data_IF_361475743738
#
_entry.id   IF_361475743738
#
_cell.length_a   1.000
_cell.length_b   1.000
_cell.length_c   1.000
_cell.angle_alpha   90.00
_cell.angle_beta   90.00
_cell.angle_gamma   90.00
#
_symmetry.space_group_name_H-M   'P 1'
#
loop_
_entity.id
_entity.type
_entity.pdbx_description
1 polymer ?
#
# COMPACT_ATOMS: atom_id res chain seq x y z
N UNK A 1 47.29 15.29 -49.37
CA UNK A 1 46.01 15.19 -49.60
C UNK A 1 45.53 13.99 -49.14
N UNK A 2 46.30 13.17 -48.76
CA UNK A 2 46.11 11.69 -48.65
C UNK A 2 45.94 11.32 -46.41
N UNK A 3 46.36 12.44 -45.63
CA UNK A 3 46.22 12.56 -44.72
C UNK A 3 44.97 13.30 -44.06
N UNK A 4 44.21 14.12 -45.25
CA UNK A 4 42.71 14.12 -44.45
C UNK A 4 42.06 13.17 -44.48
N UNK A 5 41.70 12.07 -45.09
CA UNK A 5 40.89 10.83 -45.52
C UNK A 5 41.05 10.27 -44.02
N UNK A 6 42.30 10.09 -43.36
CA UNK A 6 42.75 9.56 -42.28
C UNK A 6 41.74 9.99 -41.07
N UNK A 7 42.55 11.43 -40.42
CA UNK A 7 41.18 11.94 -39.63
C UNK A 7 39.73 12.30 -39.69
N UNK A 8 39.34 12.16 -41.02
CA UNK A 8 38.11 11.88 -41.32
C UNK A 8 37.24 10.35 -41.13
N UNK A 9 37.97 9.03 -40.97
CA UNK A 9 37.51 7.70 -40.74
C UNK A 9 37.76 8.01 -39.74
N UNK A 10 38.87 8.61 -38.58
CA UNK A 10 39.08 8.54 -37.54
C UNK A 10 37.95 9.32 -36.50
N UNK A 11 37.72 10.29 -36.97
CA UNK A 11 36.87 11.14 -36.32
C UNK A 11 35.35 10.35 -36.51
N UNK A 12 34.98 9.72 -37.47
CA UNK A 12 33.52 8.87 -37.71
C UNK A 12 33.84 7.88 -37.11
N UNK A 13 34.67 7.01 -36.74
CA UNK A 13 34.86 5.95 -35.89
C UNK A 13 34.47 6.41 -34.36
N UNK A 14 35.01 7.73 -34.36
CA UNK A 14 34.83 8.07 -32.72
C UNK A 14 33.24 8.42 -32.35
N UNK A 15 33.09 9.47 -33.63
CA UNK A 15 31.49 9.46 -33.26
C UNK A 15 30.70 8.38 -33.27
N UNK A 16 30.84 7.85 -34.02
CA UNK A 16 30.24 6.07 -34.12
C UNK A 16 30.21 5.76 -32.20
N UNK A 17 31.47 5.57 -31.70
CA UNK A 17 31.53 4.79 -30.68
C UNK A 17 31.41 5.87 -29.07
N UNK A 18 30.91 7.23 -29.37
CA UNK A 18 30.01 8.05 -28.74
C UNK A 18 28.77 8.02 -28.67
N UNK A 19 28.16 7.60 -30.10
CA UNK A 19 26.74 7.36 -30.33
C UNK A 19 26.14 5.79 -29.85
N UNK A 20 26.76 4.71 -29.50
CA UNK A 20 27.21 3.48 -29.18
C UNK A 20 27.13 4.12 -27.51
N UNK A 21 27.72 4.52 -27.30
CA UNK A 21 28.00 4.68 -25.53
C UNK A 21 26.26 5.40 -25.41
N UNK A 22 26.35 6.54 -25.86
CA UNK A 22 24.73 7.21 -25.39
C UNK A 22 23.50 6.54 -25.49
N UNK A 23 23.79 5.81 -26.66
CA UNK A 23 22.42 4.62 -26.47
C UNK A 23 22.30 3.55 -25.46
N UNK A 24 23.66 3.16 -25.51
CA UNK A 24 23.55 2.01 -24.23
C UNK A 24 23.49 2.57 -23.22
N UNK A 25 23.40 3.85 -22.59
CA UNK A 25 23.47 4.34 -21.16
C UNK A 25 22.13 4.52 -21.44
N UNK A 26 21.45 5.01 -22.04
CA UNK A 26 19.89 5.37 -22.23
C UNK A 26 19.16 4.30 -21.88
N UNK A 27 19.27 3.09 -22.81
CA UNK A 27 18.89 1.49 -22.50
C UNK A 27 19.05 1.44 -20.84
N UNK A 28 20.10 1.52 -20.46
CA UNK A 28 20.88 1.18 -18.95
C UNK A 28 19.85 1.74 -17.49
N UNK A 29 19.56 3.25 -18.01
CA UNK A 29 19.05 3.56 -17.56
C UNK A 29 17.22 3.46 -17.31
N UNK A 30 16.79 3.11 -18.80
CA UNK A 30 15.56 3.00 -18.44
C UNK A 30 15.10 1.48 -18.49
N UNK A 31 15.82 0.27 -18.29
CA UNK A 31 16.08 -0.92 -17.90
C UNK A 31 15.93 -0.91 -16.23
N UNK A 32 16.77 -0.12 -15.77
CA UNK A 32 16.60 -0.10 -14.67
C UNK A 32 15.62 0.45 -13.70
N UNK A 33 15.44 1.82 -14.25
CA UNK A 33 13.63 2.72 -14.00
C UNK A 33 12.62 1.14 -14.07
N UNK A 34 12.51 0.25 -14.86
CA UNK A 34 11.26 -0.43 -14.96
C UNK A 34 11.93 -1.86 -14.12
N UNK A 35 12.52 -1.57 -14.05
CA UNK A 35 13.61 -3.11 -12.61
C UNK A 35 12.83 -2.30 -11.13
N UNK A 36 12.89 -1.31 -11.22
CA UNK A 36 12.71 -0.59 -9.64
C UNK A 36 11.32 -0.65 -9.65
N UNK A 37 10.75 0.09 -10.81
CA UNK A 37 8.96 -0.06 -10.97
C UNK A 37 8.29 -1.18 -10.78
N UNK A 38 8.50 -2.45 -11.03
CA UNK A 38 8.14 -4.00 -10.90
C UNK A 38 8.34 -4.20 -9.61
N UNK A 39 9.58 -3.99 -8.71
CA UNK A 39 9.92 -4.17 -7.65
C UNK A 39 8.85 -3.74 -6.37
N UNK A 40 8.73 -2.51 -7.00
CA UNK A 40 7.97 -1.48 -6.24
C UNK A 40 6.50 -1.63 -6.25
N UNK A 41 6.12 -2.02 -7.24
CA UNK A 41 4.44 -2.51 -7.43
C UNK A 41 4.20 -3.86 -6.88
N UNK A 42 5.29 -4.49 -6.69
CA UNK A 42 5.03 -5.94 -5.60
C UNK A 42 5.20 -5.63 -4.25
N UNK A 43 5.95 -5.23 -3.50
CA UNK A 43 5.66 -4.17 -2.51
C UNK A 43 4.39 -3.47 -2.24
N UNK A 44 3.93 -2.46 -3.54
CA UNK A 44 2.63 -1.81 -2.94
C UNK A 44 1.31 -2.49 -2.97
N UNK A 45 1.68 -3.75 -3.33
CA UNK A 45 0.24 -4.82 -3.66
C UNK A 45 0.66 -5.38 -2.49
N UNK A 46 1.41 -6.12 -1.73
CA UNK A 46 1.71 -6.70 -0.39
C UNK A 46 1.01 -5.73 0.91
N UNK A 47 1.65 -4.43 0.76
CA UNK A 47 1.50 -3.62 1.80
C UNK A 47 -0.19 -2.70 1.63
N UNK A 48 -1.31 -3.02 -0.16
CA UNK A 48 -2.39 -2.85 0.04
C UNK A 48 -2.89 -4.39 0.85
N UNK A 49 -2.17 -5.85 0.43
CA UNK A 49 -2.80 -6.85 1.56
C UNK A 49 -2.54 -6.76 2.82
N UNK A 50 -1.68 -6.18 3.33
CA UNK A 50 -1.50 -6.11 4.74
C UNK A 50 -2.78 -4.97 5.67
N UNK A 51 -2.58 -4.09 4.68
CA UNK A 51 -4.02 -2.45 4.98
C UNK A 51 -5.02 -3.32 4.99
N UNK A 52 -5.53 -4.52 3.93
CA UNK A 52 -6.59 -4.87 4.23
C UNK A 52 -7.02 -6.02 5.52
N UNK A 53 -5.76 -6.45 5.68
CA UNK A 53 -5.99 -7.13 6.69
C UNK A 53 -6.00 -6.65 8.32
N UNK A 54 -5.47 -5.59 8.13
CA UNK A 54 -4.83 -4.65 9.68
C UNK A 54 -6.62 -3.93 9.59
N UNK A 55 -7.32 -3.45 8.43
CA UNK A 55 -8.80 -2.56 8.73
C UNK A 55 -9.61 -4.04 8.93
N UNK A 56 -9.45 -5.17 8.58
CA UNK A 56 -10.33 -6.29 9.09
C UNK A 56 -9.96 -6.86 10.44
N UNK A 57 -9.11 -6.67 10.79
CA UNK A 57 -8.46 -6.99 12.30
C UNK A 57 -9.25 -5.86 13.59
N UNK A 58 -9.24 -4.29 12.81
CA UNK A 58 -9.83 -3.47 13.45
C UNK A 58 -11.30 -3.57 13.68
N UNK A 59 -11.87 -4.22 12.56
CA UNK A 59 -13.00 -4.08 12.76
C UNK A 59 -13.72 -5.28 13.52
N UNK A 60 -12.46 -6.01 14.09
CA UNK A 60 -13.36 -7.36 14.65
C UNK A 60 -12.50 -6.80 16.35
N UNK A 61 -11.53 -6.46 16.38
CA UNK A 61 -10.80 -5.69 17.79
C UNK A 61 -10.95 -4.68 18.15
N UNK A 62 -11.35 -3.56 17.82
CA UNK A 62 -11.68 -2.12 17.69
C UNK A 62 -10.64 -1.34 18.11
N UNK A 63 -9.45 -1.83 17.12
CA UNK A 63 -7.65 -1.61 17.56
C UNK A 63 -7.24 -2.04 16.52
N UNK A 64 -5.93 -1.56 15.78
CA UNK A 64 -5.07 -2.06 14.48
C UNK A 64 -4.02 -2.92 15.53
N UNK A 65 -3.14 -4.08 14.63
CA UNK A 65 -2.42 -4.94 15.30
C UNK A 65 -1.03 -4.28 15.24
N UNK A 66 -0.28 -4.09 16.65
CA UNK A 66 1.33 -3.78 16.33
C UNK A 66 1.96 -5.07 16.20
N UNK A 67 1.35 -5.78 16.52
CA UNK A 67 2.54 -7.20 16.42
C UNK A 67 2.34 -7.87 14.97
N UNK A 68 2.95 -8.55 14.19
CA UNK A 68 3.19 -9.83 13.32
C UNK A 68 2.45 -10.82 13.80
N UNK A 69 2.45 -11.42 15.03
CA UNK A 69 2.10 -12.61 15.23
C UNK A 69 0.44 -12.83 15.18
N UNK A 70 0.34 -11.50 16.15
CA UNK A 70 -0.97 -11.15 16.21
C UNK A 70 -1.97 -11.04 15.11
N UNK A 71 -1.59 -10.26 14.14
CA UNK A 71 -2.28 -10.11 13.01
C UNK A 71 -1.80 -11.46 12.30
N UNK A 72 -0.89 -11.89 11.97
CA UNK A 72 -0.34 -13.63 11.27
C UNK A 72 -1.89 -14.76 11.32
N UNK A 73 -1.89 -14.91 13.36
CA UNK A 73 -3.22 -15.45 13.90
C UNK A 73 -4.56 -14.85 13.70
N UNK A 74 -4.73 -13.64 13.50
CA UNK A 74 -5.77 -13.52 13.22
C UNK A 74 -6.35 -14.08 11.95
N UNK A 75 -5.18 -13.98 10.76
CA UNK A 75 -5.76 -14.07 9.66
C UNK A 75 -5.52 -15.86 8.94
N UNK A 76 -5.04 -16.54 9.99
CA UNK A 76 -5.46 -17.85 10.03
C UNK A 76 -6.33 -18.22 10.70
N UNK A 77 -6.57 -17.56 11.69
CA UNK A 77 -7.81 -18.14 12.50
C UNK A 77 -9.19 -17.49 12.95
N UNK A 78 -8.91 -15.90 12.14
CA UNK A 78 -10.12 -14.94 12.51
C UNK A 78 -11.37 -14.99 11.98
N UNK A 79 -12.58 -15.26 11.95
CA UNK A 79 -13.08 -14.57 11.73
C UNK A 79 -13.75 -13.27 11.34
N UNK A 80 -14.56 -12.40 10.01
CA UNK A 80 -15.02 -11.31 9.56
C UNK A 80 -16.40 -11.41 9.94
N UNK A 81 -17.44 -11.13 10.82
CA UNK A 81 -18.39 -10.81 10.98
C UNK A 81 -19.49 -10.23 9.40
N UNK A 82 -20.55 -10.50 8.91
CA UNK A 82 -21.28 -10.22 7.93
C UNK A 82 -22.16 -9.52 8.29
N UNK A 83 -22.18 -8.19 8.45
CA UNK A 83 -23.54 -7.47 9.27
C UNK A 83 -24.34 -6.69 8.20
N UNK A 84 -25.70 -7.07 8.41
CA UNK A 84 -26.81 -6.29 7.31
C UNK A 84 -27.03 -5.03 8.11
N UNK A 85 -26.81 -3.56 6.90
CA UNK A 85 -27.60 -2.98 7.92
C UNK A 85 -28.53 -2.53 6.94
N UNK A 86 -29.68 -2.19 7.88
CA UNK A 86 -30.76 -1.77 7.42
C UNK A 86 -31.20 -0.69 7.85
N UNK A 87 -31.84 0.36 7.69
CA UNK A 87 -31.98 1.97 7.61
C UNK A 87 -33.74 1.83 7.48
N UNK A 88 -34.49 1.70 8.41
CA UNK A 88 -35.86 2.30 8.26
C UNK A 88 -36.25 3.74 8.60
N UNK A 89 -36.52 4.38 8.06
CA UNK A 89 -37.15 5.56 7.81
C UNK A 89 -38.85 5.53 8.22
N UNK A 90 -38.91 6.07 9.36
CA UNK A 90 -40.54 6.30 9.94
C UNK A 90 -40.67 8.10 10.07
N UNK A 91 -41.85 8.42 8.93
CA UNK A 91 -42.60 9.53 9.51
C UNK A 91 -43.27 9.81 10.84
N UNK A 92 -43.27 11.18 11.32
CA UNK A 92 -44.07 11.05 12.59
C UNK A 92 -44.99 11.79 12.26
N UNK A 93 -45.85 11.75 13.08
CA UNK A 93 -47.33 12.83 12.76
C UNK A 93 -46.88 14.26 12.73
N UNK A 94 -46.05 14.53 13.39
CA UNK A 94 -45.69 16.24 13.25
C UNK A 94 -45.08 16.75 12.04
N UNK A 95 -44.74 15.77 11.23
CA UNK A 95 -43.98 15.73 9.77
C UNK A 95 -42.17 15.55 9.69
N UNK A 96 -41.60 14.91 11.19
CA UNK A 96 -40.29 15.15 10.83
C UNK A 96 -40.18 12.78 10.75
N UNK A 97 -38.81 12.89 10.42
CA UNK A 97 -38.48 11.95 9.69
C UNK A 97 -37.52 11.18 11.03
N UNK A 98 -37.88 10.32 11.66
CA UNK A 98 -37.37 9.45 12.35
C UNK A 98 -36.42 8.27 11.88
N UNK A 99 -35.21 7.77 11.70
CA UNK A 99 -34.31 7.05 11.11
C UNK A 99 -33.80 6.01 11.95
N UNK A 100 -34.04 4.89 12.01
CA UNK A 100 -33.63 3.62 12.91
C UNK A 100 -32.67 2.86 11.92
N UNK A 101 -31.44 2.84 12.45
CA UNK A 101 -30.49 1.45 11.89
C UNK A 101 -30.46 0.71 12.99
N UNK A 102 -30.75 -0.49 11.58
CA UNK A 102 -30.97 -2.04 12.33
C UNK A 102 -29.38 -2.42 11.71
N UNK A 103 -28.78 -3.68 12.82
CA UNK A 103 -27.37 -4.29 12.37
C UNK A 103 -27.92 -5.83 12.40
N UNK A 104 -28.10 -6.49 11.71
CA UNK A 104 -28.37 -7.38 11.79
C UNK A 104 -26.99 -8.24 11.37
N UNK A 105 -26.86 -9.35 11.91
CA UNK A 105 -25.45 -10.26 11.79
C UNK A 105 -26.00 -11.56 11.39
N UNK A 106 -25.71 -11.68 9.77
CA UNK A 106 -26.04 -12.47 8.74
C UNK A 106 -25.06 -14.03 9.30
N UNK A 107 -23.89 -13.96 9.30
CA UNK A 107 -23.14 -14.96 9.56
C UNK A 107 -21.86 -14.72 9.96
N UNK A 108 -20.60 -15.42 9.85
CA UNK A 108 -19.10 -15.17 9.78
C UNK A 108 -18.48 -15.64 8.41
N UNK A 109 -17.35 -14.99 8.00
CA UNK A 109 -16.31 -15.83 6.95
C UNK A 109 -15.05 -15.42 7.31
N UNK A 110 -14.45 -16.92 7.43
CA UNK A 110 -12.91 -16.49 7.37
C UNK A 110 -12.06 -15.55 6.98
N UNK A 111 -11.23 -14.84 7.64
CA UNK A 111 -10.17 -13.09 7.10
C UNK A 111 -9.76 -13.70 5.56
N UNK A 112 -9.33 -15.40 5.62
CA UNK A 112 -8.28 -15.83 4.39
C UNK A 112 -9.43 -16.08 3.32
N UNK A 113 -10.47 -16.49 3.21
CA UNK A 113 -11.89 -16.65 2.77
C UNK A 113 -12.26 -15.15 2.27
N UNK A 114 -12.64 -14.27 2.96
CA UNK A 114 -13.16 -13.11 2.73
C UNK A 114 -12.29 -12.01 1.71
N UNK A 115 -10.73 -12.25 2.32
CA UNK A 115 -9.62 -11.34 1.61
C UNK A 115 -8.76 -11.42 1.10
N UNK A 116 -8.41 -13.14 0.92
CA UNK A 116 -7.73 -13.31 0.16
C UNK A 116 -7.99 -14.95 -0.67
N UNK A 117 -9.02 -15.16 -0.83
CA UNK A 117 -9.69 -16.25 -1.94
C UNK A 117 -8.83 -15.87 -3.32
N UNK A 118 -8.90 -14.77 -3.47
CA UNK A 118 -8.66 -14.45 -5.13
C UNK A 118 -7.10 -15.09 -5.97
N UNK A 119 -6.42 -15.38 -4.51
CA UNK A 119 -4.86 -15.36 -4.37
C UNK A 119 -4.56 -16.95 -4.36
N UNK A 120 -4.16 -17.29 -5.03
CA UNK A 120 -3.93 -19.14 -4.92
C UNK A 120 -2.74 -19.64 -4.15
N UNK A 121 -2.95 -20.83 -3.21
CA UNK A 121 -2.13 -20.69 -2.08
C UNK A 121 -1.51 -19.78 -1.01
N UNK A 122 -2.86 -18.89 -0.86
CA UNK A 122 -2.20 -17.99 0.04
C UNK A 122 -1.36 -18.31 1.24
N UNK A 123 -0.59 -17.68 1.86
CA UNK A 123 -0.02 -18.26 3.40
C UNK A 123 0.56 -16.67 3.87
N UNK A 124 -0.23 -16.62 5.15
CA UNK A 124 -0.13 -15.78 6.22
C UNK A 124 1.50 -14.58 6.28
N UNK A 125 1.97 -16.13 6.96
CA UNK A 125 3.15 -15.62 7.35
C UNK A 125 4.56 -15.05 5.75
N UNK A 126 3.93 -15.42 4.87
CA UNK A 126 4.14 -14.45 3.63
C UNK A 126 4.42 -13.07 3.39
N UNK A 127 3.33 -12.61 4.05
CA UNK A 127 3.16 -10.91 4.09
C UNK A 127 3.93 -10.31 4.55
N UNK A 128 5.04 -10.78 5.58
CA UNK A 128 5.98 -10.24 6.56
C UNK A 128 7.27 -9.85 5.30
N UNK A 129 7.49 -10.71 4.63
CA UNK A 129 8.60 -10.61 3.85
C UNK A 129 8.11 -9.72 2.46
N UNK A 130 9.58 -9.03 2.66
CA UNK A 130 9.61 -7.39 1.31
C UNK A 130 10.20 -8.23 0.38
N UNK A 131 8.80 -8.38 -0.42
CA UNK A 131 9.20 -8.61 -2.50
C UNK A 131 10.75 -7.82 -2.84
N UNK A 132 11.87 -9.08 -3.20
CA UNK A 132 12.87 -8.87 -3.80
C UNK A 132 13.97 -8.33 -2.89
N UNK A 133 13.68 -8.76 -1.59
CA UNK A 133 15.10 -9.00 -0.87
C UNK A 133 14.99 -10.35 0.20
N UNK A 134 16.02 -10.71 -0.13
CA UNK A 134 15.76 -12.01 1.23
C UNK A 134 16.28 -11.69 2.81
N UNK A 135 15.53 -12.08 3.45
CA UNK A 135 15.60 -11.76 4.77
C UNK A 135 14.91 -10.48 4.89
N UNK A 136 14.91 -9.56 4.74
CA UNK A 136 13.90 -8.43 4.69
C UNK A 136 12.31 -8.22 4.87
N UNK A 137 11.98 -8.18 6.54
CA UNK A 137 10.40 -7.99 6.33
C UNK A 137 10.14 -6.51 6.70
N UNK A 138 8.55 -6.31 6.74
CA UNK A 138 8.07 -4.96 7.05
C UNK A 138 8.26 -4.81 8.38
N UNK A 139 8.50 -3.66 8.65
CA UNK A 139 7.93 -2.76 10.01
C UNK A 139 6.39 -2.49 10.17
N UNK A 140 6.06 -2.94 10.85
CA UNK A 140 4.55 -3.02 11.87
C UNK A 140 4.79 -2.08 12.76
N UNK A 141 4.22 -0.88 13.11
CA UNK A 141 3.63 -0.05 14.31
C UNK A 141 1.85 0.18 14.05
N UNK A 142 1.57 0.09 15.53
CA UNK A 142 0.30 0.75 15.61
C UNK A 142 0.27 1.55 17.11
N UNK A 143 -0.45 2.41 16.84
CA UNK A 143 -0.90 3.45 18.31
C UNK A 143 -2.02 3.95 18.13
N UNK A 144 -2.55 4.73 19.16
CA UNK A 144 -3.37 5.89 19.52
C UNK A 144 -2.92 7.16 19.19
N UNK A 145 -3.06 8.02 18.38
CA UNK A 145 -2.75 9.24 18.32
C UNK A 145 -3.98 10.79 18.37
N UNK A 146 -3.50 11.90 18.90
CA UNK A 146 -4.69 12.86 18.99
C UNK A 146 -4.63 13.61 18.15
N UNK A 147 -5.94 13.70 17.31
CA UNK A 147 -6.09 14.53 16.05
C UNK A 147 -6.81 15.51 16.17
N UNK A 148 -6.78 17.02 16.87
CA UNK A 148 -8.49 17.59 16.76
C UNK A 148 -8.82 17.52 18.22
N UNK A 149 -8.48 16.97 19.17
CA UNK A 149 -8.89 16.75 20.15
C UNK A 149 -9.77 15.10 19.88
N UNK A 150 -9.46 14.23 19.19
CA UNK A 150 -10.12 13.25 19.23
C UNK A 150 -9.01 11.74 19.07
N UNK A 151 -9.19 11.06 19.83
CA UNK A 151 -8.17 9.97 19.95
C UNK A 151 -8.65 9.33 18.56
N UNK A 152 -7.30 8.69 17.84
CA UNK A 152 -7.55 8.02 16.65
C UNK A 152 -6.53 6.79 16.62
N UNK A 153 -6.86 5.46 16.24
CA UNK A 153 -6.42 4.65 16.25
C UNK A 153 -5.53 4.76 14.92
N UNK A 154 -3.98 4.47 14.94
CA UNK A 154 -3.19 5.01 13.80
C UNK A 154 -2.43 3.82 13.34
N UNK A 155 -1.99 2.79 12.34
CA UNK A 155 -0.90 1.77 11.55
C UNK A 155 -0.33 2.16 10.62
N UNK A 156 1.12 2.11 10.43
CA UNK A 156 1.79 2.48 10.06
C UNK A 156 2.60 0.91 9.32
N UNK A 157 3.13 0.33 8.14
CA UNK A 157 3.56 -0.32 7.86
C UNK A 157 4.57 -0.22 6.63
N UNK A 158 5.85 0.09 6.83
CA UNK A 158 6.75 0.46 6.49
C UNK A 158 7.91 -0.53 6.34
N UNK A 159 8.36 -0.32 4.63
CA UNK A 159 9.76 -1.16 4.22
C UNK A 159 10.78 -0.43 4.52
N UNK A 160 11.68 -1.05 5.33
CA UNK A 160 12.94 -0.69 5.47
C UNK A 160 13.99 -0.02 4.47
N UNK A 161 13.82 -0.99 3.75
CA UNK A 161 14.82 -0.56 2.78
C UNK A 161 13.91 -0.25 1.13
N UNK A 162 14.55 1.13 0.78
CA UNK A 162 13.98 1.58 -0.62
C UNK A 162 14.83 0.87 -2.17
N UNK A 163 13.83 0.66 -2.64
CA UNK A 163 14.76 -0.27 -3.91
C UNK A 163 15.70 0.96 -5.01
N UNK A 164 14.78 2.45 -4.72
CA UNK A 164 15.65 3.33 -5.00
C UNK A 164 15.84 4.25 -3.96
N UNK A 165 17.18 4.26 -3.75
CA UNK A 165 17.81 5.41 -2.66
C UNK A 165 17.83 6.64 -2.91
N UNK A 166 17.87 7.36 -4.62
CA UNK A 166 17.59 8.47 -4.78
C UNK A 166 16.28 9.14 -4.88
N UNK A 167 15.43 8.24 -4.93
CA UNK A 167 13.87 8.57 -4.83
C UNK A 167 13.56 10.06 -4.02
N UNK A 168 12.88 11.14 -4.51
CA UNK A 168 12.28 12.23 -4.17
C UNK A 168 11.06 11.75 -4.48
N UNK A 169 10.66 11.73 -3.30
CA UNK A 169 8.76 12.31 -3.17
C UNK A 169 8.23 13.19 -3.82
N UNK A 170 7.24 13.03 -4.27
CA UNK A 170 6.53 14.11 -5.20
C UNK A 170 6.12 15.15 -4.42
N UNK A 171 6.06 15.08 -3.07
CA UNK A 171 5.74 16.75 -2.44
C UNK A 171 6.33 17.05 -0.91
N UNK A 172 7.14 15.97 -1.15
CA UNK A 172 8.18 16.79 -0.10
C UNK A 172 10.07 16.14 -0.26
N UNK A 173 10.40 17.01 0.20
CA UNK A 173 12.27 16.84 -0.09
C UNK A 173 13.03 15.85 0.79
N UNK A 174 11.74 14.56 0.56
CA UNK A 174 11.65 13.34 1.26
C UNK A 174 12.83 12.25 0.52
N UNK A 175 14.18 12.93 0.42
CA UNK A 175 14.91 11.81 -0.23
C UNK A 175 15.28 10.43 0.28
N UNK A 176 15.56 9.42 -0.25
CA UNK A 176 15.40 8.16 0.44
C UNK A 176 14.58 7.46 1.45
N UNK A 177 13.21 7.97 1.31
CA UNK A 177 12.39 7.05 1.97
C UNK A 177 11.91 6.34 1.79
N UNK A 178 11.81 5.22 2.86
CA UNK A 178 11.18 3.97 2.32
C UNK A 178 9.76 4.12 2.00
N UNK A 179 9.53 2.88 1.20
CA UNK A 179 7.52 3.02 0.97
C UNK A 179 7.07 2.47 2.43
N UNK A 180 5.74 3.41 2.50
CA UNK A 180 5.28 2.64 3.87
C UNK A 180 3.56 3.12 3.41
N UNK A 181 3.26 2.76 3.99
CA UNK A 181 1.30 2.56 4.09
C UNK A 181 1.18 2.79 5.24
N UNK A 182 0.03 4.26 5.42
CA UNK A 182 -0.22 4.43 6.65
C UNK A 182 -2.09 4.63 6.69
N UNK A 183 -2.29 4.00 7.75
CA UNK A 183 -3.60 4.07 7.06
C UNK A 183 -4.36 4.48 8.70
N UNK A 184 -5.21 5.60 8.63
CA UNK A 184 -6.17 6.33 9.58
C UNK A 184 -7.74 5.61 9.65
N UNK A 185 -8.31 5.52 11.03
CA UNK A 185 -9.82 5.64 10.96
C UNK A 185 -10.07 6.73 10.55
N UNK A 186 -10.38 7.12 9.65
CA UNK A 186 -11.47 8.13 9.48
C UNK A 186 -12.92 7.96 10.08
N UNK A 187 -13.24 8.47 11.18
CA UNK A 187 -14.60 8.79 11.06
C UNK A 187 -15.11 9.93 10.15
N UNK A 188 -14.99 9.96 9.06
CA UNK A 188 -16.23 10.63 8.60
C UNK A 188 -17.38 10.34 8.61
N UNK A 189 -17.75 11.45 9.70
CA UNK A 189 -19.06 11.80 10.11
C UNK A 189 -19.54 12.55 8.43
N UNK A 190 -20.83 11.70 7.51
CA UNK A 190 -21.15 12.37 7.29
C UNK A 190 -21.51 13.54 6.75
N UNK A 191 -20.81 14.31 6.70
CA UNK A 191 -21.42 16.19 6.44
C UNK A 191 -22.28 16.01 5.20
N UNK A 192 -23.34 15.76 5.60
CA UNK A 192 -24.39 16.27 4.58
C UNK A 192 -24.62 17.50 5.04
N UNK A 193 -23.88 18.63 3.62
CA UNK A 193 -24.07 19.83 3.62
C UNK A 193 -25.77 19.87 2.93
N UNK A 194 -26.22 20.44 3.88
CA UNK A 194 -27.58 21.01 3.27
C UNK A 194 -27.53 22.24 2.76
N UNK A 195 -27.51 22.40 1.18
CA UNK A 195 -28.15 23.47 1.02
C UNK A 195 -29.78 23.66 0.33
#
# INVERSE_FOLDING_TARGET
MKNLKYYTYGTLLLAAGLAFYLVNSIKFSIDEEARINEAEAKVIEKLKMIRSAQIAFQSVNGQFASEWDTLLNFIDSGNIFLIQRREETVLLDYGAEETTLYLDTLGSVTVIDSLFSSIPNFVASNLINVPGYENVQFEIWASKIEKGGVEVDVVEVRNPKPFDPNRKESNEANINKPLRSVSYTHLTLPTKRIV
#
